data_IF_842272847904
#
_entry.id   IF_842272847904
#
_cell.length_a   1.000
_cell.length_b   1.000
_cell.length_c   1.000
_cell.angle_alpha   90.00
_cell.angle_beta   90.00
_cell.angle_gamma   90.00
#
_symmetry.space_group_name_H-M   'P 1'
#
loop_
_entity.id
_entity.type
_entity.pdbx_description
1 polymer ?
#
# COMPACT_ATOMS: atom_id res chain seq x y z
N UNK A 1 23.71 59.97 23.36
CA UNK A 1 22.09 59.57 23.69
C UNK A 1 22.09 58.57 23.69
N UNK A 2 21.42 57.97 24.41
CA UNK A 2 20.12 58.27 25.95
C UNK A 2 18.76 57.99 25.28
N UNK A 3 18.01 57.14 26.09
CA UNK A 3 16.81 56.29 25.70
C UNK A 3 16.30 55.87 24.26
N UNK A 4 15.60 55.04 24.40
CA UNK A 4 14.03 54.02 25.26
C UNK A 4 13.56 53.60 24.18
N UNK A 5 12.49 52.30 25.14
CA UNK A 5 12.80 51.04 25.29
C UNK A 5 11.85 50.83 25.77
N UNK A 6 11.99 48.82 25.81
CA UNK A 6 10.29 47.80 25.96
C UNK A 6 10.14 47.73 24.51
N UNK A 7 9.42 46.32 23.94
CA UNK A 7 9.06 45.30 24.63
C UNK A 7 7.56 44.73 24.32
N UNK A 8 7.82 43.35 23.66
CA UNK A 8 6.28 42.25 23.76
C UNK A 8 6.55 40.85 23.34
N UNK A 9 5.82 39.88 24.40
CA UNK A 9 5.82 38.76 23.64
C UNK A 9 4.38 38.18 23.03
N UNK A 10 4.69 37.33 22.34
CA UNK A 10 3.48 36.14 21.47
C UNK A 10 4.42 34.36 21.47
N UNK A 11 3.63 33.77 22.60
CA UNK A 11 3.61 32.55 21.80
C UNK A 11 2.20 31.80 21.80
N UNK A 12 2.13 31.35 20.37
CA UNK A 12 0.98 31.34 20.01
C UNK A 12 1.15 29.17 19.58
N UNK A 13 0.47 28.33 21.13
CA UNK A 13 0.17 27.32 20.89
C UNK A 13 -1.21 27.02 20.74
N UNK A 14 -1.53 25.83 19.30
CA UNK A 14 -2.90 25.72 19.52
C UNK A 14 -2.70 24.33 19.78
N UNK A 15 -3.88 24.71 21.36
CA UNK A 15 -4.29 23.54 22.08
C UNK A 15 -5.83 23.63 21.87
N UNK A 16 -6.05 22.17 21.22
CA UNK A 16 -7.29 21.57 20.70
C UNK A 16 -7.95 22.02 21.94
N UNK A 17 -8.77 22.90 22.01
CA UNK A 17 -9.91 22.66 23.40
C UNK A 17 -11.38 21.36 22.93
N UNK A 18 -11.19 20.30 23.92
CA UNK A 18 -12.05 19.68 23.70
C UNK A 18 -13.26 20.00 25.03
N UNK A 19 -13.91 20.57 24.22
CA UNK A 19 -15.63 21.38 24.41
C UNK A 19 -16.31 20.30 25.44
N UNK A 20 -15.88 19.66 27.03
CA UNK A 20 -16.45 19.54 27.23
C UNK A 20 -17.55 20.18 28.22
N UNK A 21 -19.03 20.25 27.57
CA UNK A 21 -20.18 20.76 28.17
C UNK A 21 -20.52 20.45 29.92
N UNK A 22 -19.78 21.23 31.14
CA UNK A 22 -20.41 21.49 32.03
C UNK A 22 -21.29 21.46 32.71
N UNK A 23 -22.64 20.84 32.84
CA UNK A 23 -23.96 21.24 33.49
C UNK A 23 -23.59 21.16 34.62
N UNK A 24 -23.79 22.54 35.84
CA UNK A 24 -23.48 22.02 37.07
C UNK A 24 -25.11 22.29 37.60
N UNK A 25 -25.21 21.18 38.16
CA UNK A 25 -26.62 20.68 39.09
C UNK A 25 -26.35 20.77 40.17
N UNK A 26 -26.99 21.34 41.25
CA UNK A 26 -26.46 20.98 42.81
C UNK A 26 -27.67 20.96 43.25
N UNK A 27 -27.69 19.61 43.73
CA UNK A 27 -28.75 18.63 44.10
C UNK A 27 -28.58 17.51 45.11
N UNK A 28 -28.94 17.25 46.05
CA UNK A 28 -28.86 16.84 47.05
C UNK A 28 -27.48 15.03 47.57
N UNK A 29 -27.53 14.78 47.96
CA UNK A 29 -26.53 13.57 49.04
C UNK A 29 -26.56 12.22 48.93
N UNK A 30 -27.55 11.94 47.52
CA UNK A 30 -27.60 10.04 47.45
C UNK A 30 -27.30 9.63 46.26
N UNK A 31 -26.04 9.52 46.03
CA UNK A 31 -25.48 9.68 44.44
C UNK A 31 -25.22 8.00 44.14
N UNK A 32 -25.97 7.09 43.58
CA UNK A 32 -25.94 6.22 43.25
C UNK A 32 -24.87 6.50 41.74
N UNK A 33 -23.85 5.90 41.56
CA UNK A 33 -23.05 6.40 40.74
C UNK A 33 -23.32 6.18 39.10
N UNK A 34 -23.57 7.63 38.64
CA UNK A 34 -24.06 7.41 36.80
C UNK A 34 -23.19 6.38 35.93
N UNK A 35 -23.82 5.64 35.68
CA UNK A 35 -23.32 4.96 34.60
C UNK A 35 -23.32 5.86 33.36
N UNK A 36 -21.81 6.19 32.70
CA UNK A 36 -21.58 7.09 31.57
C UNK A 36 -21.83 5.95 30.71
N UNK A 37 -22.89 6.10 29.89
CA UNK A 37 -23.37 5.32 29.11
C UNK A 37 -22.41 5.72 27.36
N UNK A 38 -21.36 5.36 27.30
CA UNK A 38 -20.11 6.04 26.32
C UNK A 38 -20.71 5.51 25.10
N UNK A 39 -21.44 5.97 24.53
CA UNK A 39 -22.18 5.39 23.09
C UNK A 39 -20.68 5.23 22.38
N UNK A 40 -20.71 3.87 22.34
CA UNK A 40 -19.49 3.28 21.11
C UNK A 40 -19.33 3.80 19.63
N UNK A 41 -18.45 4.52 19.16
CA UNK A 41 -18.43 4.90 18.36
C UNK A 41 -19.06 4.17 16.82
N UNK A 42 -20.47 4.15 15.81
CA UNK A 42 -20.36 3.25 14.98
C UNK A 42 -19.59 3.40 14.12
N UNK A 43 -18.96 2.24 14.13
CA UNK A 43 -17.89 1.98 13.04
C UNK A 43 -18.86 2.75 11.71
N UNK A 44 -17.85 2.83 10.82
CA UNK A 44 -18.33 3.39 9.59
C UNK A 44 -18.34 1.97 8.84
N UNK A 45 -18.97 2.19 8.21
CA UNK A 45 -19.40 0.79 7.19
C UNK A 45 -17.81 0.46 6.63
N UNK A 46 -17.40 -0.55 6.57
CA UNK A 46 -16.40 -1.08 6.04
C UNK A 46 -16.64 -1.48 4.29
N UNK A 47 -15.99 -0.63 3.41
CA UNK A 47 -16.57 -0.54 1.91
C UNK A 47 -15.97 -2.16 1.65
N UNK A 48 -16.69 -3.18 1.34
CA UNK A 48 -16.47 -4.55 1.04
C UNK A 48 -16.07 -4.82 -0.06
N UNK A 49 -15.84 -3.72 -1.41
CA UNK A 49 -16.15 -3.52 -2.35
C UNK A 49 -14.43 -3.55 -3.24
N UNK A 50 -14.12 -5.26 -3.80
CA UNK A 50 -12.91 -5.75 -3.73
C UNK A 50 -12.26 -4.57 -4.86
N UNK A 51 -10.77 -4.84 -4.54
CA UNK A 51 -9.55 -4.18 -5.29
C UNK A 51 -9.71 -5.24 -6.59
N UNK A 52 -8.93 -4.53 -7.73
CA UNK A 52 -9.32 -5.39 -9.00
C UNK A 52 -7.89 -5.34 -9.59
N UNK A 53 -7.15 -6.28 -9.87
CA UNK A 53 -5.87 -6.49 -11.08
C UNK A 53 -6.25 -6.87 -12.26
N UNK A 54 -5.96 -5.64 -13.08
CA UNK A 54 -5.86 -5.85 -14.39
C UNK A 54 -5.06 -5.51 -15.08
N UNK A 55 -5.28 -6.37 -16.59
CA UNK A 55 -4.13 -6.80 -17.60
C UNK A 55 -2.98 -7.59 -16.83
N UNK A 56 -2.88 -8.29 -15.85
CA UNK A 56 -1.46 -8.89 -15.66
C UNK A 56 -0.41 -9.87 -16.44
N UNK A 57 0.29 -8.98 -15.87
CA UNK A 57 1.69 -9.61 -16.69
C UNK A 57 2.77 -10.00 -16.44
N UNK A 58 3.87 -11.34 -16.19
CA UNK A 58 4.59 -11.85 -15.97
C UNK A 58 5.55 -11.57 -17.66
N UNK A 59 6.74 -10.89 -17.46
CA UNK A 59 7.26 -10.86 -18.71
C UNK A 59 8.73 -10.92 -18.39
N UNK A 60 9.07 -12.23 -19.13
CA UNK A 60 10.57 -12.50 -19.37
C UNK A 60 11.33 -11.86 -20.25
N UNK A 61 12.74 -11.47 -19.34
CA UNK A 61 14.00 -10.91 -20.69
C UNK A 61 14.16 -11.37 -20.92
N UNK A 62 15.37 -10.84 -22.12
CA UNK A 62 16.37 -11.66 -22.88
C UNK A 62 17.99 -12.39 -22.56
N UNK A 63 17.59 -11.62 -21.24
CA UNK A 63 18.95 -12.05 -20.08
C UNK A 63 18.25 -13.11 -18.75
N UNK A 64 17.11 -13.88 -19.36
CA UNK A 64 16.24 -14.49 -17.94
C UNK A 64 16.17 -14.26 -16.80
N UNK A 65 15.91 -12.78 -16.44
CA UNK A 65 15.66 -11.72 -15.77
C UNK A 65 14.20 -11.98 -15.85
N UNK A 66 13.24 -11.39 -14.82
CA UNK A 66 11.74 -10.50 -15.42
C UNK A 66 10.75 -9.66 -14.85
N UNK A 67 10.23 -9.01 -15.02
CA UNK A 67 9.39 -8.10 -14.27
C UNK A 67 7.96 -8.39 -14.52
N UNK A 68 7.04 -7.95 -13.01
CA UNK A 68 5.43 -8.08 -13.22
C UNK A 68 5.32 -6.80 -13.82
N UNK A 69 4.17 -6.84 -14.44
CA UNK A 69 3.67 -5.81 -14.87
C UNK A 69 1.69 -5.97 -14.90
N UNK A 70 0.99 -4.75 -13.98
CA UNK A 70 -0.11 -4.81 -14.19
C UNK A 70 -0.94 -3.72 -13.83
N UNK A 71 -2.43 -3.83 -13.77
CA UNK A 71 -2.86 -1.97 -12.76
C UNK A 71 -3.65 -2.69 -12.52
N UNK A 72 -4.13 -1.86 -11.04
CA UNK A 72 -4.38 -2.36 -9.92
C UNK A 72 -5.63 -0.62 -10.05
N UNK A 73 -7.01 -1.59 -9.67
CA UNK A 73 -8.38 -0.54 -9.63
C UNK A 73 -8.85 -0.53 -8.70
N UNK A 74 -8.64 0.98 -7.60
CA UNK A 74 -9.35 0.86 -6.45
C UNK A 74 -10.75 1.22 -6.69
N UNK A 75 -11.89 0.31 -6.42
CA UNK A 75 -13.11 1.13 -6.66
C UNK A 75 -13.91 1.60 -5.06
N UNK A 76 -13.16 1.78 -4.02
CA UNK A 76 -13.33 2.56 -2.49
C UNK A 76 -13.16 3.93 -2.85
N UNK A 77 -14.37 3.95 -1.40
CA UNK A 77 -13.74 5.99 -1.07
C UNK A 77 -12.15 5.92 -0.24
N UNK A 78 -11.83 5.09 0.03
CA UNK A 78 -10.37 4.94 1.04
C UNK A 78 -9.13 4.73 -0.36
N UNK A 79 -7.85 5.29 0.02
CA UNK A 79 -6.59 5.00 -0.55
C UNK A 79 -6.33 3.56 -0.06
N UNK A 80 -5.42 2.89 -0.38
CA UNK A 80 -4.79 1.53 0.23
C UNK A 80 -3.24 1.78 -0.22
N UNK A 81 -2.42 0.82 -0.30
CA UNK A 81 -1.18 0.87 -0.66
C UNK A 81 -0.68 -1.09 -1.11
N UNK A 82 -0.26 -0.92 -2.28
CA UNK A 82 0.08 -2.11 -2.80
C UNK A 82 1.37 -2.54 -1.83
N UNK A 83 2.15 -3.10 -1.03
CA UNK A 83 3.38 -3.87 -0.07
C UNK A 83 4.01 -4.68 -0.99
N UNK A 84 3.53 -5.27 -1.95
CA UNK A 84 4.37 -6.66 -2.43
C UNK A 84 3.55 -7.09 -3.51
N UNK A 85 4.41 -7.92 -4.37
CA UNK A 85 4.12 -8.97 -4.78
C UNK A 85 4.81 -9.94 -5.17
N UNK A 86 4.32 -11.10 -4.82
CA UNK A 86 4.66 -12.59 -4.69
C UNK A 86 4.87 -13.70 -6.04
N UNK A 87 5.63 -14.12 -6.43
CA UNK A 87 5.29 -14.70 -7.88
C UNK A 87 5.07 -16.35 -6.95
N UNK A 88 4.46 -17.01 -8.18
CA UNK A 88 4.52 -18.71 -7.86
C UNK A 88 4.31 -19.41 -8.52
N UNK A 89 5.34 -20.65 -8.98
CA UNK A 89 5.63 -21.89 -10.32
C UNK A 89 5.47 -22.57 -9.98
N UNK A 90 4.04 -23.50 -10.29
CA UNK A 90 4.10 -25.10 -9.85
C UNK A 90 3.78 -25.12 -8.24
N UNK A 91 3.56 -23.90 -7.54
CA UNK A 91 2.99 -23.81 -6.31
C UNK A 91 4.48 -23.48 -5.62
N UNK A 92 5.41 -23.36 -5.78
CA UNK A 92 6.90 -22.95 -5.24
C UNK A 92 6.47 -21.12 -5.80
N UNK A 93 7.46 -20.85 -4.50
CA UNK A 93 7.61 -18.64 -4.58
C UNK A 93 8.89 -19.35 -4.86
N UNK A 94 9.02 -18.05 -6.44
CA UNK A 94 9.92 -17.27 -7.37
C UNK A 94 10.29 -16.34 -6.15
N UNK A 95 12.25 -15.82 -6.00
CA UNK A 95 12.74 -14.54 -5.69
C UNK A 95 11.78 -13.15 -6.87
N UNK A 96 11.08 -12.27 -5.67
CA UNK A 96 10.63 -10.99 -6.49
C UNK A 96 11.62 -9.90 -5.57
N UNK A 97 12.27 -9.17 -6.02
CA UNK A 97 13.26 -7.74 -5.55
C UNK A 97 12.24 -7.08 -6.02
N UNK A 98 11.35 -6.44 -4.81
CA UNK A 98 10.50 -5.09 -5.01
C UNK A 98 11.08 -3.63 -4.51
N UNK A 99 10.58 -2.69 -4.51
CA UNK A 99 10.86 -1.54 -3.79
C UNK A 99 10.74 -1.28 -2.01
N UNK A 100 11.48 -0.84 -1.58
CA UNK A 100 10.91 -0.20 -0.07
C UNK A 100 9.72 0.77 0.17
N UNK A 101 9.27 1.02 -1.34
CA UNK A 101 8.15 2.04 -1.12
C UNK A 101 7.01 1.35 -1.64
N UNK A 102 5.65 1.30 -0.78
CA UNK A 102 5.03 0.46 -1.46
C UNK A 102 4.01 1.62 -2.33
N UNK A 103 3.44 1.40 -3.43
CA UNK A 103 2.43 2.40 -4.14
C UNK A 103 1.01 2.21 -3.52
N UNK A 104 0.81 3.44 -3.83
CA UNK A 104 -0.54 4.05 -3.46
C UNK A 104 -1.65 3.65 -4.48
N UNK A 105 -2.71 3.47 -4.22
CA UNK A 105 -3.96 3.20 -4.98
C UNK A 105 -5.04 3.58 -5.10
N UNK A 106 -4.79 5.03 -5.32
CA UNK A 106 -6.37 6.37 -4.77
C UNK A 106 -7.51 5.68 -5.21
N UNK A 107 -8.01 6.59 -4.32
CA UNK A 107 -9.97 6.25 -4.09
C UNK A 107 -10.13 6.38 -5.35
N UNK A 108 -11.21 5.61 -5.85
CA UNK A 108 -11.83 5.50 -7.14
C UNK A 108 -10.87 5.77 -8.93
N UNK A 109 -9.23 5.42 -8.32
CA UNK A 109 -8.21 5.39 -9.60
C UNK A 109 -8.08 4.37 -9.60
N UNK A 110 -6.53 4.26 -10.73
CA UNK A 110 -6.23 3.17 -10.83
C UNK A 110 -4.66 3.49 -11.23
N UNK A 111 -3.89 2.32 -10.44
CA UNK A 111 -2.12 2.47 -10.01
C UNK A 111 -1.74 1.27 -10.84
N UNK A 112 0.01 2.14 -11.57
CA UNK A 112 0.08 0.93 -12.50
C UNK A 112 2.10 0.15 -12.00
N UNK A 113 1.78 -1.12 -11.55
CA UNK A 113 2.49 -2.27 -11.39
C UNK A 113 3.37 -2.27 -12.66
N UNK A 114 4.71 -1.83 -11.82
CA UNK A 114 5.88 -2.04 -12.82
C UNK A 114 6.35 -1.33 -13.96
N UNK A 115 5.64 0.17 -13.71
CA UNK A 115 5.48 1.09 -14.01
C UNK A 115 7.48 1.80 -13.86
N UNK A 116 7.81 2.59 -14.28
CA UNK A 116 9.33 2.99 -14.04
C UNK A 116 9.38 4.00 -13.07
N UNK A 117 8.29 4.58 -12.83
CA UNK A 117 8.12 5.71 -11.64
C UNK A 117 7.62 5.46 -9.99
N UNK A 118 6.63 4.89 -10.23
CA UNK A 118 5.89 5.18 -8.93
C UNK A 118 5.97 3.73 -8.02
N UNK A 119 6.06 2.84 -8.04
CA UNK A 119 6.73 1.67 -6.92
C UNK A 119 7.82 0.83 -8.07
N UNK A 120 9.21 0.44 -7.82
CA UNK A 120 10.20 0.46 -8.78
C UNK A 120 10.15 -0.62 -9.45
N UNK A 121 9.24 -1.56 -9.78
CA UNK A 121 9.56 -2.32 -10.56
C UNK A 121 9.78 -3.83 -9.69
N UNK A 122 8.13 -4.59 -9.23
CA UNK A 122 8.47 -5.97 -8.85
C UNK A 122 9.80 -6.96 -10.54
N UNK A 123 10.35 -7.01 -9.96
CA UNK A 123 11.72 -7.52 -10.84
C UNK A 123 12.55 -9.40 -9.99
N UNK A 124 11.98 -10.30 -10.78
CA UNK A 124 12.42 -11.51 -10.61
C UNK A 124 14.00 -11.52 -11.41
N UNK A 125 15.01 -11.92 -10.35
CA UNK A 125 16.85 -12.15 -10.57
C UNK A 125 16.36 -13.27 -11.71
N UNK A 126 15.68 -14.12 -11.78
CA UNK A 126 16.02 -15.33 -12.61
C UNK A 126 13.88 -15.58 -12.90
N UNK A 127 13.65 -15.46 -14.04
CA UNK A 127 12.21 -15.79 -14.18
C UNK A 127 12.00 -16.94 -14.87
N UNK A 128 10.46 -17.70 -14.45
CA UNK A 128 10.39 -18.44 -15.45
C UNK A 128 10.54 -18.77 -17.04
N UNK A 129 10.47 -19.61 -17.42
CA UNK A 129 10.62 -19.87 -19.13
C UNK A 129 9.04 -19.37 -19.86
N UNK A 130 9.18 -18.94 -20.97
CA UNK A 130 8.44 -18.32 -21.77
C UNK A 130 7.26 -19.50 -21.73
N UNK A 131 5.74 -18.99 -21.88
CA UNK A 131 4.82 -20.11 -21.93
C UNK A 131 4.51 -20.81 -20.86
N UNK A 132 5.49 -20.87 -19.50
CA UNK A 132 5.06 -21.50 -18.18
C UNK A 132 4.48 -20.93 -17.19
N UNK A 133 3.16 -21.83 -16.63
CA UNK A 133 2.18 -20.81 -15.82
C UNK A 133 2.61 -20.05 -14.52
N UNK A 134 1.84 -19.14 -14.08
CA UNK A 134 2.31 -18.59 -12.93
C UNK A 134 1.40 -17.75 -12.24
N UNK A 135 1.05 -18.03 -10.56
CA UNK A 135 0.31 -16.93 -9.92
C UNK A 135 0.72 -15.77 -9.58
N UNK A 136 0.29 -14.46 -9.77
CA UNK A 136 0.97 -13.19 -8.85
C UNK A 136 -0.03 -13.18 -7.83
N UNK A 137 0.35 -12.91 -6.66
CA UNK A 137 -0.28 -12.35 -5.75
C UNK A 137 0.05 -11.05 -5.09
N UNK A 138 -0.99 -10.25 -4.97
CA UNK A 138 -0.98 -8.97 -4.91
C UNK A 138 -1.27 -8.28 -3.16
N UNK A 139 -0.57 -8.29 -2.50
CA UNK A 139 -0.86 -7.39 -1.46
C UNK A 139 -0.90 -6.09 -0.94
N UNK A 140 -2.00 -5.68 -0.05
CA UNK A 140 -2.43 -4.66 0.53
C UNK A 140 -2.38 -4.80 2.08
N UNK A 141 -2.39 -3.33 2.41
CA UNK A 141 -1.58 -2.57 3.43
C UNK A 141 -3.26 -2.92 4.64
N UNK A 142 -4.64 -2.96 4.14
CA UNK A 142 -5.82 -3.05 4.42
C UNK A 142 -5.82 -4.33 4.24
N UNK A 143 -5.39 -5.80 4.40
CA UNK A 143 -4.96 -6.83 4.39
C UNK A 143 -5.65 -7.87 3.55
N UNK A 144 -6.46 -6.69 2.39
CA UNK A 144 -6.68 -7.76 1.44
C UNK A 144 -5.30 -8.21 0.15
N UNK A 145 -6.02 -9.05 -0.43
CA UNK A 145 -5.10 -9.99 -1.22
C UNK A 145 -5.86 -10.38 -2.56
N UNK A 146 -5.43 -9.91 -3.74
CA UNK A 146 -5.42 -10.37 -5.20
C UNK A 146 -4.61 -11.31 -5.90
N UNK A 147 -5.13 -12.58 -6.00
CA UNK A 147 -4.30 -13.78 -6.81
C UNK A 147 -4.64 -13.72 -8.47
N UNK A 148 -3.66 -13.32 -9.17
CA UNK A 148 -4.23 -13.64 -10.93
C UNK A 148 -3.37 -14.76 -11.70
N UNK A 149 -3.56 -15.90 -11.76
CA UNK A 149 -3.27 -16.73 -13.27
C UNK A 149 -2.64 -15.89 -14.81
N UNK A 150 -1.59 -16.15 -14.38
CA UNK A 150 -0.59 -15.91 -15.53
C UNK A 150 0.36 -16.72 -16.76
N UNK A 151 0.44 -16.31 -17.63
CA UNK A 151 1.48 -17.18 -18.20
C UNK A 151 2.75 -16.10 -18.47
N UNK A 152 3.44 -16.58 -18.18
CA UNK A 152 4.83 -15.88 -18.34
C UNK A 152 5.41 -15.98 -20.13
N UNK A 153 5.44 -14.53 -20.40
CA UNK A 153 5.79 -14.19 -21.44
C UNK A 153 6.87 -13.47 -22.12
N UNK A 154 7.34 -13.65 -23.36
CA UNK A 154 8.66 -13.23 -23.67
C UNK A 154 8.42 -11.44 -23.99
N UNK A 155 9.47 -10.31 -23.60
CA UNK A 155 9.50 -9.35 -23.88
C UNK A 155 9.43 -8.96 -25.39
N UNK A 156 8.31 -8.42 -26.07
CA UNK A 156 8.11 -7.19 -27.44
C UNK A 156 8.15 -5.96 -26.48
N UNK A 157 7.69 -5.53 -28.26
CA UNK A 157 7.25 -3.94 -27.65
C UNK A 157 6.44 -3.67 -27.38
N UNK A 158 5.42 -4.37 -27.29
CA UNK A 158 3.87 -3.97 -26.72
C UNK A 158 4.44 -4.01 -25.02
N UNK A 159 5.00 -4.62 -24.43
CA UNK A 159 5.76 -5.16 -23.24
C UNK A 159 6.58 -4.00 -22.82
N UNK A 160 7.01 -2.84 -23.60
CA UNK A 160 7.66 -2.03 -23.53
C UNK A 160 7.78 -0.50 -22.61
N UNK A 161 6.71 -0.76 -21.76
CA UNK A 161 6.04 -0.09 -20.69
C UNK A 161 6.35 -0.82 -19.08
N UNK A 162 6.45 -1.90 -19.25
CA UNK A 162 6.85 -3.06 -18.07
C UNK A 162 8.25 -2.56 -17.98
N UNK A 163 8.90 -2.37 -16.40
CA UNK A 163 10.20 -2.14 -15.89
C UNK A 163 10.84 -3.43 -16.60
N UNK A 164 12.44 -3.19 -17.03
CA UNK A 164 13.07 -2.04 -17.08
C UNK A 164 13.40 -1.28 -18.33
N UNK A 165 13.46 -0.07 -18.31
CA UNK A 165 14.02 0.46 -19.29
C UNK A 165 15.74 1.43 -18.95
N UNK A 166 16.27 0.50 -18.71
CA UNK A 166 17.98 1.02 -18.35
C UNK A 166 18.18 1.82 -17.80
N UNK A 167 19.19 1.39 -17.01
CA UNK A 167 20.30 2.71 -16.85
C UNK A 167 20.36 3.63 -15.44
N UNK A 168 19.17 3.47 -14.81
CA UNK A 168 19.60 4.46 -13.12
C UNK A 168 19.52 3.16 -12.15
N UNK A 169 20.69 3.48 -11.35
CA UNK A 169 20.97 2.87 -10.05
C UNK A 169 19.28 2.97 -9.27
N UNK A 170 18.84 2.02 -8.77
CA UNK A 170 17.69 1.90 -7.99
C UNK A 170 17.79 2.37 -6.84
N UNK A 171 17.01 2.79 -5.59
CA UNK A 171 17.87 2.89 -4.39
C UNK A 171 18.50 2.03 -3.57
N UNK A 172 19.03 1.93 -2.26
CA UNK A 172 19.83 0.95 -1.69
C UNK A 172 19.37 -0.18 -1.59
N UNK A 173 19.80 -1.18 -2.28
CA UNK A 173 19.63 -2.76 -2.15
C UNK A 173 19.27 -3.37 -1.36
N UNK A 174 17.94 -3.41 -0.87
CA UNK A 174 17.42 -4.81 0.00
C UNK A 174 18.12 -5.87 -0.47
N UNK A 175 18.76 -6.79 0.58
CA UNK A 175 18.88 -7.87 0.65
C UNK A 175 17.50 -8.41 0.61
N UNK A 176 17.00 -9.97 0.22
CA UNK A 176 16.24 -10.30 -0.03
C UNK A 176 15.65 -11.25 1.14
N UNK A 177 14.86 -9.98 2.27
CA UNK A 177 13.52 -10.31 2.51
C UNK A 177 12.56 -10.24 1.76
N UNK A 178 12.09 -11.52 1.30
CA UNK A 178 10.73 -11.65 1.03
C UNK A 178 10.13 -11.36 2.69
N UNK A 179 8.81 -10.81 2.95
CA UNK A 179 8.19 -10.53 4.60
C UNK A 179 8.38 -11.88 4.76
N UNK A 180 9.09 -12.49 5.92
CA UNK A 180 8.47 -13.58 6.55
C UNK A 180 6.94 -13.77 7.55
N UNK A 181 6.09 -14.32 6.69
CA UNK A 181 4.67 -13.64 7.39
C UNK A 181 3.52 -13.44 6.21
N UNK A 182 4.41 -13.13 4.93
CA UNK A 182 2.97 -13.47 3.85
C UNK A 182 2.33 -14.56 3.83
N UNK A 183 1.30 -14.61 3.92
CA UNK A 183 0.87 -15.84 3.87
C UNK A 183 0.46 -16.37 2.15
N UNK A 184 -0.44 -17.35 1.95
CA UNK A 184 -0.90 -17.48 0.00
C UNK A 184 -2.16 -16.32 0.61
N UNK A 185 -2.30 -15.90 -0.56
CA UNK A 185 -3.95 -15.14 -0.45
C UNK A 185 -5.11 -16.32 -0.03
N UNK A 186 -5.57 -16.19 1.34
CA UNK A 186 -6.47 -17.29 1.75
C UNK A 186 -8.53 -17.15 1.36
N UNK A 187 -8.49 -17.72 0.55
CA UNK A 187 -9.65 -17.53 0.52
C UNK A 187 -10.96 -18.28 1.61
#
# INVERSE_FOLDING_TARGET
MKRALLAATAVVGIALVAAAGVVLVEGDRTALAPSIVVASPVAAPVDDTPLRVLDPQLVVNSDGSGAVGARVRNPRDVEVSLMGVTVSVDGRRVPVNGTQMWLPVPADDDAWVGAASDAGGFVLPEAPAAATPATLEFWFDDGSCVAEDVQAVARGDEHRLVYPKRNRTIGPETTSESPEGAATCVA
#
